data_IF_646737760012
#
_entry.id   IF_646737760012
#
_cell.length_a   1.000
_cell.length_b   1.000
_cell.length_c   1.000
_cell.angle_alpha   90.00
_cell.angle_beta   90.00
_cell.angle_gamma   90.00
#
_symmetry.space_group_name_H-M   'P 1'
#
loop_
_entity.id
_entity.type
_entity.pdbx_description
1 polymer ?
#
# COMPACT_ATOMS: atom_id res chain seq x y z
N UNK A 1 -18.93 -10.40 -25.74
CA UNK A 1 -17.55 -10.28 -26.09
C UNK A 1 -17.01 -9.58 -25.33
N UNK A 2 -15.98 -9.44 -24.65
CA UNK A 2 -15.23 -8.86 -23.43
C UNK A 2 -14.54 -7.41 -24.34
N UNK A 3 -15.04 -6.27 -23.05
CA UNK A 3 -14.62 -4.78 -23.81
C UNK A 3 -13.24 -5.07 -24.20
N UNK A 4 -12.71 -3.92 -24.78
CA UNK A 4 -11.56 -3.85 -25.10
C UNK A 4 -10.60 -3.22 -24.19
N UNK A 5 -11.21 -2.44 -22.88
CA UNK A 5 -10.82 -1.95 -21.61
C UNK A 5 -10.47 -2.99 -20.81
N UNK A 6 -11.23 -3.87 -20.91
CA UNK A 6 -11.23 -5.05 -19.87
C UNK A 6 -10.05 -5.73 -20.52
N UNK A 7 -10.01 -6.30 -21.99
CA UNK A 7 -8.65 -7.16 -22.33
C UNK A 7 -7.44 -6.90 -22.40
N UNK A 8 -7.34 -5.23 -22.60
CA UNK A 8 -5.75 -4.18 -22.32
C UNK A 8 -5.61 -4.29 -20.61
N UNK A 9 -6.88 -4.55 -19.77
CA UNK A 9 -6.30 -4.51 -18.22
C UNK A 9 -5.75 -5.81 -18.06
N UNK A 10 -6.18 -6.95 -18.37
CA UNK A 10 -6.05 -8.05 -18.07
C UNK A 10 -4.65 -8.59 -18.90
N UNK A 11 -4.15 -7.92 -19.77
CA UNK A 11 -3.00 -8.12 -20.73
C UNK A 11 -1.84 -7.68 -19.18
N UNK A 12 -2.27 -6.26 -19.15
CA UNK A 12 -1.88 -5.37 -18.15
C UNK A 12 -1.18 -5.87 -16.93
N UNK A 13 -2.10 -6.90 -16.23
CA UNK A 13 -2.04 -7.86 -15.01
C UNK A 13 -1.34 -9.25 -15.32
N UNK A 14 -0.98 -9.03 -17.06
CA UNK A 14 -0.73 -10.69 -17.10
C UNK A 14 -1.42 -11.81 -16.86
N UNK A 15 -2.74 -11.70 -16.84
CA UNK A 15 -4.05 -12.59 -16.65
C UNK A 15 -4.42 -13.31 -17.67
N UNK A 16 -4.29 -14.44 -17.78
CA UNK A 16 -4.63 -15.26 -18.79
C UNK A 16 -5.53 -16.26 -19.18
N UNK A 17 -6.17 -16.08 -17.87
CA UNK A 17 -7.49 -16.62 -17.69
C UNK A 17 -8.41 -16.15 -17.14
N UNK A 18 -9.89 -16.96 -16.69
CA UNK A 18 -11.14 -16.03 -16.18
C UNK A 18 -10.45 -16.14 -14.58
N UNK A 19 -11.52 -15.35 -14.03
CA UNK A 19 -11.39 -15.13 -12.30
C UNK A 19 -12.39 -16.71 -11.99
N UNK A 20 -12.00 -17.74 -11.75
CA UNK A 20 -12.88 -18.46 -11.07
C UNK A 20 -13.71 -18.46 -9.71
N UNK A 21 -14.67 -18.45 -9.52
CA UNK A 21 -15.25 -18.48 -8.08
C UNK A 21 -15.69 -19.29 -7.26
N UNK A 22 -16.31 -20.26 -6.38
CA UNK A 22 -17.06 -21.07 -6.21
C UNK A 22 -17.66 -20.59 -4.81
N UNK A 23 -18.96 -20.61 -4.46
CA UNK A 23 -19.66 -20.20 -3.36
C UNK A 23 -20.55 -21.40 -3.32
N UNK A 24 -20.02 -21.35 -1.89
CA UNK A 24 -20.97 -22.57 -1.51
C UNK A 24 -22.07 -21.64 -0.29
N UNK A 25 -23.47 -22.77 0.33
CA UNK A 25 -24.19 -22.49 1.15
C UNK A 25 -24.31 -23.76 1.99
N UNK A 26 -24.91 -23.37 3.17
CA UNK A 26 -25.49 -24.63 3.50
C UNK A 26 -26.51 -25.26 3.05
N UNK A 27 -27.37 -24.34 2.74
CA UNK A 27 -29.08 -24.23 2.38
C UNK A 27 -28.73 -25.44 0.51
N UNK A 28 -27.37 -25.43 -0.08
CA UNK A 28 -27.77 -25.89 -0.89
C UNK A 28 -25.66 -26.64 -1.17
N UNK A 29 -26.04 -28.25 -1.48
CA UNK A 29 -24.86 -29.13 -1.37
C UNK A 29 -23.72 -28.72 -2.52
N UNK A 30 -24.44 -28.36 -3.42
CA UNK A 30 -23.23 -28.02 -4.83
C UNK A 30 -23.23 -26.36 -4.68
N UNK A 31 -21.71 -26.37 -4.87
CA UNK A 31 -21.16 -25.10 -5.29
C UNK A 31 -22.31 -24.46 -6.57
N UNK A 32 -22.00 -22.87 -6.08
CA UNK A 32 -22.25 -22.18 -7.66
C UNK A 32 -20.88 -21.49 -8.11
N UNK A 33 -20.53 -21.81 -9.34
CA UNK A 33 -19.50 -21.28 -9.56
C UNK A 33 -19.90 -20.83 -10.78
N UNK A 34 -18.83 -19.49 -10.57
CA UNK A 34 -18.75 -18.00 -11.39
C UNK A 34 -17.66 -18.35 -12.51
N UNK A 35 -17.55 -17.85 -13.36
CA UNK A 35 -16.49 -17.41 -14.40
C UNK A 35 -16.52 -16.18 -14.66
N UNK A 36 -15.45 -15.16 -14.35
CA UNK A 36 -15.75 -13.63 -14.28
C UNK A 36 -14.62 -13.67 -15.76
N UNK A 37 -14.57 -13.36 -16.90
CA UNK A 37 -13.70 -12.55 -17.56
C UNK A 37 -12.66 -11.34 -17.35
N UNK A 38 -13.54 -10.41 -16.36
CA UNK A 38 -12.72 -9.50 -15.58
C UNK A 38 -11.59 -10.21 -14.66
N UNK A 39 -10.45 -9.30 -14.55
CA UNK A 39 -9.75 -10.12 -13.82
C UNK A 39 -9.65 -9.38 -12.63
N UNK A 40 -10.76 -8.95 -12.16
CA UNK A 40 -11.82 -8.60 -11.09
C UNK A 40 -12.89 -8.94 -10.51
N UNK A 41 -13.20 -8.77 -9.64
CA UNK A 41 -15.36 -9.19 -9.03
C UNK A 41 -15.40 -8.39 -8.02
N UNK A 42 -16.58 -7.66 -7.92
CA UNK A 42 -17.60 -7.55 -6.78
C UNK A 42 -18.59 -8.59 -6.52
N UNK A 43 -18.38 -8.76 -5.15
CA UNK A 43 -19.26 -9.28 -4.12
C UNK A 43 -20.31 -9.02 -3.76
N UNK A 44 -21.47 -8.93 -3.14
CA UNK A 44 -22.36 -8.10 -2.61
C UNK A 44 -23.85 -8.40 -3.06
N UNK A 45 -24.72 -7.89 -1.97
CA UNK A 45 -25.93 -8.30 -2.35
C UNK A 45 -26.63 -7.39 -3.38
N UNK A 46 -25.78 -6.47 -3.61
CA UNK A 46 -26.14 -5.67 -4.76
C UNK A 46 -26.43 -6.16 -6.04
N UNK A 47 -27.55 -6.13 -7.16
CA UNK A 47 -28.08 -6.83 -8.42
C UNK A 47 -27.16 -6.62 -9.22
N UNK A 48 -26.13 -5.23 -9.34
CA UNK A 48 -24.73 -5.34 -10.12
C UNK A 48 -23.23 -5.84 -10.15
N UNK A 49 -23.21 -6.59 -8.57
CA UNK A 49 -22.43 -7.15 -8.55
C UNK A 49 -21.92 -8.83 -8.97
N UNK A 50 -21.03 -9.24 -9.56
CA UNK A 50 -20.25 -10.16 -10.37
C UNK A 50 -21.26 -11.29 -9.42
N UNK A 51 -20.92 -11.53 -8.38
CA UNK A 51 -21.37 -12.76 -7.55
C UNK A 51 -22.48 -12.08 -7.15
N UNK A 52 -23.46 -12.34 -6.99
CA UNK A 52 -24.65 -11.79 -6.45
C UNK A 52 -25.28 -12.38 -4.78
N UNK A 53 -24.65 -12.23 -3.90
CA UNK A 53 -25.47 -12.82 -2.57
C UNK A 53 -26.08 -11.88 -1.81
N UNK A 54 -27.53 -12.79 -1.75
CA UNK A 54 -28.39 -11.96 -1.63
C UNK A 54 -29.29 -11.93 -0.15
N UNK A 55 -28.37 -12.60 0.87
CA UNK A 55 -28.52 -12.60 2.53
C UNK A 55 -28.32 -10.94 3.06
N UNK A 56 -29.31 -10.44 4.07
CA UNK A 56 -29.27 -9.36 4.54
C UNK A 56 -27.85 -8.67 5.55
N UNK A 57 -26.98 -9.74 5.97
CA UNK A 57 -26.03 -9.54 6.33
C UNK A 57 -24.77 -9.13 5.30
N UNK A 58 -24.86 -9.38 4.30
CA UNK A 58 -24.19 -9.22 3.88
C UNK A 58 -24.54 -7.48 2.77
N UNK A 59 -23.60 -6.83 2.85
CA UNK A 59 -23.76 -5.06 2.44
C UNK A 59 -23.77 -5.46 0.58
N UNK A 60 -24.54 -4.23 0.12
CA UNK A 60 -24.28 -3.90 -1.29
C UNK A 60 -23.30 -4.22 -2.33
N UNK A 61 -22.08 -3.77 -1.85
CA UNK A 61 -20.82 -4.61 -2.03
C UNK A 61 -19.51 -4.45 -0.82
N UNK A 62 -19.74 -6.18 -0.93
CA UNK A 62 -18.53 -6.42 0.22
C UNK A 62 -17.10 -6.96 0.07
N UNK A 63 -17.19 -7.63 -0.83
CA UNK A 63 -15.86 -8.04 -1.15
C UNK A 63 -15.67 -7.49 -2.37
N UNK A 64 -14.04 -7.05 -2.91
CA UNK A 64 -13.57 -7.02 -4.06
C UNK A 64 -12.71 -7.98 -4.27
N UNK A 65 -12.44 -8.85 -5.02
CA UNK A 65 -11.37 -9.66 -5.54
C UNK A 65 -10.83 -8.73 -6.90
N UNK A 66 -9.62 -8.82 -6.54
CA UNK A 66 -8.11 -8.50 -8.14
C UNK A 66 -7.07 -9.42 -8.65
N UNK A 67 -7.21 -9.59 -9.63
CA UNK A 67 -6.52 -10.98 -9.86
C UNK A 67 -5.25 -9.88 -10.27
N UNK A 68 -3.85 -10.53 -10.13
CA UNK A 68 -2.49 -10.44 -10.63
C UNK A 68 -1.87 -11.59 -10.92
N UNK A 69 -1.80 -11.67 -12.69
CA UNK A 69 -1.19 -12.89 -12.77
C UNK A 69 -2.05 -14.07 -12.44
N UNK A 70 -1.36 -14.58 -11.85
CA UNK A 70 -2.09 -16.21 -11.01
C UNK A 70 -2.42 -16.34 -9.69
N UNK A 71 -2.02 -15.04 -9.22
CA UNK A 71 -2.43 -14.66 -7.75
C UNK A 71 -3.80 -13.72 -7.50
N UNK A 72 -4.29 -13.67 -6.44
CA UNK A 72 -5.69 -12.77 -6.61
C UNK A 72 -5.90 -12.15 -4.98
N UNK A 73 -5.64 -11.03 -4.93
CA UNK A 73 -5.84 -10.10 -3.62
C UNK A 73 -7.88 -10.38 -3.08
N UNK A 74 -8.13 -10.45 -1.87
CA UNK A 74 -9.49 -10.29 -1.55
C UNK A 74 -9.49 -9.09 -0.20
N UNK A 75 -10.22 -7.79 -1.11
CA UNK A 75 -10.03 -6.90 -0.29
C UNK A 75 -11.52 -6.94 0.61
N UNK A 76 -12.02 -6.53 1.94
CA UNK A 76 -13.03 -6.29 2.10
C UNK A 76 -13.17 -5.21 1.41
N UNK A 77 -14.66 -4.58 1.49
CA UNK A 77 -15.09 -3.21 1.31
C UNK A 77 -14.98 -2.29 1.71
N UNK A 78 -14.66 -2.59 3.43
CA UNK A 78 -14.81 -1.87 4.63
C UNK A 78 -16.39 -2.33 5.42
N UNK A 79 -16.78 -3.24 4.92
CA UNK A 79 -18.62 -3.75 4.91
C UNK A 79 -18.70 -3.58 7.12
N UNK A 80 -19.78 -3.58 7.22
CA UNK A 80 -20.04 -3.21 8.79
C UNK A 80 -20.28 -4.83 9.26
N UNK A 81 -19.95 -5.93 8.60
CA UNK A 81 -19.85 -7.60 9.10
C UNK A 81 -18.41 -7.53 8.58
N UNK A 82 -17.52 -7.68 9.21
CA UNK A 82 -15.88 -8.15 8.31
C UNK A 82 -16.02 -9.77 7.99
N UNK A 83 -15.55 -9.95 6.88
CA UNK A 83 -15.17 -10.89 6.00
C UNK A 83 -14.53 -11.64 7.15
N UNK A 84 -14.69 -13.75 7.47
CA UNK A 84 -13.78 -14.06 7.78
C UNK A 84 -12.97 -15.05 7.52
N UNK A 85 -11.58 -15.41 7.38
CA UNK A 85 -10.90 -16.44 6.80
C UNK A 85 -10.94 -17.70 7.69
N UNK A 86 -10.65 -18.54 6.78
CA UNK A 86 -10.64 -19.84 6.84
C UNK A 86 -9.40 -20.41 6.08
N UNK A 87 -8.52 -21.26 6.56
CA UNK A 87 -7.29 -21.98 5.91
C UNK A 87 -5.80 -21.39 6.43
N UNK A 88 -5.05 -21.25 5.84
CA UNK A 88 -3.41 -21.08 6.11
C UNK A 88 -3.66 -19.62 6.44
N UNK A 89 -2.48 -19.08 7.25
CA UNK A 89 -2.56 -18.07 7.84
C UNK A 89 -2.32 -16.54 6.26
N UNK A 90 -3.04 -16.20 6.90
CA UNK A 90 -3.61 -14.87 5.57
C UNK A 90 -2.49 -13.56 5.61
N UNK A 91 -2.44 -13.45 4.37
CA UNK A 91 -0.91 -12.78 3.62
C UNK A 91 -1.67 -12.19 2.67
N UNK A 92 -3.08 -11.24 2.96
CA UNK A 92 -4.01 -10.38 1.91
C UNK A 92 -4.50 -10.99 0.55
N UNK A 93 -3.49 -12.47 -0.29
CA UNK A 93 -3.53 -13.27 -1.21
C UNK A 93 -4.57 -14.10 -0.65
N UNK A 94 -5.74 -14.21 -1.43
CA UNK A 94 -6.35 -15.60 -1.44
C UNK A 94 -5.37 -16.41 -2.34
N UNK A 95 -5.66 -17.69 -2.00
CA UNK A 95 -5.12 -19.30 -2.60
C UNK A 95 -7.11 -20.10 -2.56
N UNK A 96 -6.65 -20.71 -3.82
CA UNK A 96 -7.74 -22.07 -3.61
C UNK A 96 -7.79 -23.07 -2.21
N UNK A 97 -6.91 -22.77 -1.02
CA UNK A 97 -7.14 -23.34 0.02
C UNK A 97 -7.82 -22.38 1.31
N UNK A 98 -7.87 -21.41 0.82
CA UNK A 98 -8.65 -20.55 1.75
C UNK A 98 -10.26 -20.53 1.29
N UNK A 99 -10.73 -20.28 2.92
CA UNK A 99 -12.13 -20.07 2.82
C UNK A 99 -12.34 -18.82 3.01
N UNK A 100 -13.19 -17.53 2.17
CA UNK A 100 -13.56 -16.57 2.72
C UNK A 100 -15.22 -16.76 3.18
N UNK A 101 -15.60 -16.28 4.41
CA UNK A 101 -16.91 -16.45 4.79
C UNK A 101 -17.44 -14.95 4.59
N UNK A 102 -18.57 -14.73 3.71
CA UNK A 102 -19.35 -13.34 3.69
C UNK A 102 -20.68 -13.43 4.51
N UNK A 103 -20.70 -12.97 5.18
CA UNK A 103 -22.10 -13.95 5.94
C UNK A 103 -22.64 -15.17 5.96
N UNK A 104 -23.60 -15.69 5.41
CA UNK A 104 -23.62 -17.23 5.34
C UNK A 104 -23.17 -18.23 4.17
N UNK A 105 -22.72 -17.49 3.32
CA UNK A 105 -21.92 -17.69 2.33
C UNK A 105 -20.26 -17.99 2.28
N UNK A 106 -20.22 -19.67 2.15
CA UNK A 106 -18.45 -19.71 2.02
C UNK A 106 -17.92 -19.63 0.54
N UNK A 107 -16.73 -18.19 0.43
CA UNK A 107 -16.53 -18.43 -1.11
C UNK A 107 -15.10 -18.13 -1.20
N UNK A 108 -14.57 -19.06 -2.10
CA UNK A 108 -13.10 -19.81 -2.86
C UNK A 108 -12.41 -19.31 -4.35
N UNK A 109 -11.46 -19.64 -4.08
CA UNK A 109 -11.35 -19.64 -5.58
C UNK A 109 -11.46 -21.19 -6.33
N UNK A 110 -11.77 -20.78 -7.54
CA UNK A 110 -11.63 -22.19 -8.11
C UNK A 110 -11.07 -22.43 -9.75
N UNK A 111 -10.33 -23.22 -9.43
CA UNK A 111 -9.63 -24.03 -10.75
C UNK A 111 -8.25 -23.93 -10.59
N UNK A 112 -7.17 -24.85 -10.69
CA UNK A 112 -6.29 -25.37 -11.15
C UNK A 112 -4.45 -24.36 -11.34
N UNK A 113 -5.33 -23.18 -11.56
CA UNK A 113 -3.77 -22.52 -11.57
C UNK A 113 -3.73 -21.05 -10.99
N UNK A 114 -4.28 -21.02 -10.02
CA UNK A 114 -4.13 -19.79 -9.16
C UNK A 114 -3.71 -20.74 -8.07
N UNK A 115 -2.11 -19.52 -7.74
CA UNK A 115 -1.60 -20.14 -7.13
C UNK A 115 -1.64 -20.84 -5.54
N UNK A 116 -1.43 -21.85 -4.99
CA UNK A 116 -1.56 -22.56 -3.82
C UNK A 116 -0.71 -21.61 -2.34
N UNK A 117 0.44 -21.28 -2.57
CA UNK A 117 0.95 -20.55 -1.58
C UNK A 117 1.68 -19.24 -2.49
N UNK A 118 1.17 -17.77 -1.09
CA UNK A 118 1.76 -16.95 -1.91
C UNK A 118 2.54 -15.77 -0.81
N UNK A 119 3.90 -17.28 0.08
CA UNK A 119 4.33 -17.09 0.96
C UNK A 119 5.84 -16.26 0.35
N UNK A 120 6.24 -15.21 0.63
CA UNK A 120 6.96 -13.90 0.77
C UNK A 120 6.60 -13.20 -0.82
N UNK A 121 5.30 -12.89 -1.01
CA UNK A 121 4.92 -12.16 -2.04
C UNK A 121 4.73 -10.70 -1.26
N UNK A 122 5.05 -9.85 -1.44
CA UNK A 122 4.45 -8.31 -0.64
C UNK A 122 3.13 -8.18 -1.31
N UNK A 123 2.50 -7.99 -0.22
CA UNK A 123 0.75 -7.57 -0.42
C UNK A 123 0.55 -6.11 -0.95
N UNK A 124 -0.28 -6.24 -2.77
CA UNK A 124 -0.42 -4.86 -3.37
C UNK A 124 -0.63 -3.55 -2.91
N UNK A 125 -1.19 -3.87 -1.69
CA UNK A 125 -2.03 -2.72 -0.79
C UNK A 125 -0.67 -1.66 -0.13
N UNK A 126 0.55 -2.29 0.06
CA UNK A 126 1.56 -1.70 0.52
C UNK A 126 2.59 -0.81 -0.37
N UNK A 127 2.81 -0.23 0.60
CA UNK A 127 3.59 1.07 -0.25
C UNK A 127 4.37 0.98 -0.67
N UNK A 128 5.32 1.13 -1.84
CA UNK A 128 6.65 1.14 -2.38
C UNK A 128 6.92 2.33 -2.78
N UNK A 129 8.52 2.13 -2.42
CA UNK A 129 9.40 3.03 -2.53
C UNK A 129 9.61 3.20 -4.12
N UNK A 130 10.02 4.52 -4.88
CA UNK A 130 10.20 4.85 -5.98
C UNK A 130 11.22 3.85 -6.96
N UNK A 131 12.05 3.81 -5.79
CA UNK A 131 13.35 2.53 -6.59
C UNK A 131 12.85 1.23 -6.20
N UNK A 132 11.89 0.80 -5.46
CA UNK A 132 11.16 -0.54 -5.40
C UNK A 132 10.83 -1.58 -7.11
N UNK A 133 11.95 -1.98 -7.15
CA UNK A 133 11.01 -3.07 -8.86
C UNK A 133 11.04 -4.08 -8.51
N UNK A 134 10.98 -4.38 -7.39
CA UNK A 134 11.06 -5.90 -6.47
C UNK A 134 9.25 -6.73 -7.28
N UNK A 135 8.21 -5.14 -8.01
CA UNK A 135 7.40 -6.31 -8.31
C UNK A 135 7.00 -7.00 -9.49
N UNK A 136 6.15 -8.48 -9.16
CA UNK A 136 5.70 -9.15 -10.15
C UNK A 136 5.61 -8.98 -11.34
N UNK A 137 5.17 -7.03 -11.75
CA UNK A 137 5.02 -6.56 -12.61
C UNK A 137 6.25 -5.84 -13.26
N UNK A 138 7.07 -5.79 -12.58
CA UNK A 138 8.37 -4.81 -12.71
C UNK A 138 8.66 -3.94 -12.91
N UNK A 139 8.94 -2.88 -13.24
CA UNK A 139 9.02 -0.88 -13.47
C UNK A 139 8.16 -0.84 -13.26
N UNK A 140 7.79 -0.15 -12.20
CA UNK A 140 6.27 0.81 -12.49
C UNK A 140 6.71 2.10 -12.99
N UNK A 141 5.86 3.03 -13.19
CA UNK A 141 6.30 4.50 -14.28
C UNK A 141 5.64 5.29 -12.37
N UNK A 142 5.94 6.58 -12.33
CA UNK A 142 6.02 7.37 -11.17
C UNK A 142 5.38 8.37 -11.65
N UNK A 143 3.52 8.25 -10.72
CA UNK A 143 2.49 8.85 -11.53
C UNK A 143 2.08 9.29 -10.04
N UNK A 144 1.08 10.61 -10.01
CA UNK A 144 0.37 11.20 -8.77
C UNK A 144 -0.96 12.26 -9.87
N UNK A 145 -1.81 11.54 -8.86
CA UNK A 145 -2.98 12.75 -9.48
C UNK A 145 -3.34 13.72 -8.63
N UNK A 146 -3.01 14.55 -9.62
CA UNK A 146 -3.31 16.37 -9.06
C UNK A 146 -5.11 16.94 -8.79
N UNK A 147 -5.43 17.54 -7.69
CA UNK A 147 -7.08 18.02 -7.39
C UNK A 147 -7.15 19.14 -8.48
N UNK A 148 -7.99 19.17 -9.21
CA UNK A 148 -8.28 20.30 -9.98
C UNK A 148 -9.38 21.04 -9.59
N UNK A 149 -10.07 20.95 -8.66
CA UNK A 149 -11.26 22.06 -7.80
C UNK A 149 -10.36 22.47 -7.13
N UNK A 150 -10.82 24.00 -7.75
CA UNK A 150 -10.39 25.30 -6.95
C UNK A 150 -10.38 25.98 -6.03
N UNK A 151 -10.54 25.28 -4.94
CA UNK A 151 -11.12 25.22 -3.62
C UNK A 151 -9.74 24.62 -2.77
N UNK A 152 -9.16 23.86 -3.41
CA UNK A 152 -8.66 22.80 -3.11
C UNK A 152 -6.93 22.68 -4.00
N UNK A 153 -6.89 23.58 -4.71
CA UNK A 153 -5.26 23.54 -5.56
C UNK A 153 -4.14 23.52 -4.91
N UNK A 154 -3.64 22.45 -5.53
CA UNK A 154 -2.25 22.21 -4.90
C UNK A 154 -1.73 20.52 -4.26
N UNK A 155 -3.41 19.79 -4.30
CA UNK A 155 -3.05 18.53 -3.17
C UNK A 155 -2.60 17.62 -4.80
N UNK A 156 -1.84 16.73 -4.26
CA UNK A 156 -1.42 15.66 -5.51
C UNK A 156 -1.01 14.71 -4.39
N UNK A 157 -1.47 13.50 -4.95
CA UNK A 157 -1.50 11.81 -4.37
C UNK A 157 -0.59 11.31 -4.77
N UNK A 158 0.69 10.95 -4.67
CA UNK A 158 2.01 10.40 -5.32
C UNK A 158 0.65 8.52 -5.38
N UNK A 159 1.05 7.84 -6.34
CA UNK A 159 0.66 6.43 -6.81
C UNK A 159 1.65 5.58 -6.38
N UNK A 160 1.69 5.66 -4.78
CA UNK A 160 3.24 4.47 -4.52
C UNK A 160 2.68 3.39 -4.49
N UNK A 161 1.43 2.50 -4.61
CA UNK A 161 0.73 1.50 -4.48
C UNK A 161 0.28 0.76 -5.77
N UNK A 162 0.85 -0.75 -5.74
CA UNK A 162 -0.02 -1.93 -6.61
C UNK A 162 -1.51 -1.35 -7.34
N UNK A 163 -2.03 -1.09 -5.88
CA UNK A 163 -3.09 -1.10 -5.46
C UNK A 163 -3.55 0.12 -4.78
N UNK A 164 -4.10 1.08 -5.16
CA UNK A 164 -4.65 1.99 -4.06
C UNK A 164 -6.07 2.33 -4.00
N UNK A 165 -6.63 2.31 -2.78
CA UNK A 165 -8.20 2.34 -2.52
C UNK A 165 -8.74 3.95 -2.21
N UNK A 166 -9.85 4.58 -3.45
CA UNK A 166 -10.16 5.43 -3.09
C UNK A 166 -11.48 5.98 -2.54
N UNK A 167 -12.03 6.51 -1.92
CA UNK A 167 -13.40 6.53 -0.64
C UNK A 167 -13.71 7.56 -0.43
N UNK A 168 -14.88 7.75 0.49
CA UNK A 168 -15.11 8.57 1.50
C UNK A 168 -14.77 7.76 2.87
N UNK A 169 -14.02 6.66 3.20
CA UNK A 169 -13.64 6.35 3.99
C UNK A 169 -12.36 6.83 4.57
N UNK A 170 -11.69 7.32 5.81
CA UNK A 170 -10.63 7.55 5.66
C UNK A 170 -9.66 6.65 5.78
N UNK A 171 -9.72 5.53 6.10
CA UNK A 171 -9.17 4.02 5.56
C UNK A 171 -8.60 4.16 4.19
N UNK A 172 -9.08 4.94 3.30
CA UNK A 172 -9.18 4.49 1.96
C UNK A 172 -7.48 5.49 1.73
N UNK A 173 -7.07 5.23 0.76
CA UNK A 173 -5.51 5.97 0.26
C UNK A 173 -5.73 7.29 0.25
N UNK A 174 -6.67 7.68 -0.88
CA UNK A 174 -7.31 8.55 -1.05
C UNK A 174 -8.55 8.89 -0.59
N UNK A 175 -8.78 9.51 0.04
CA UNK A 175 -9.93 10.08 1.21
C UNK A 175 -10.85 11.49 0.48
N UNK A 176 -11.79 10.77 -0.33
CA UNK A 176 -12.71 11.89 -0.57
C UNK A 176 -13.96 12.44 0.02
N UNK A 177 -14.00 12.99 1.09
CA UNK A 177 -14.73 13.26 2.35
C UNK A 177 -16.62 13.61 1.45
N UNK A 178 -16.98 13.10 0.83
CA UNK A 178 -18.63 13.21 0.56
C UNK A 178 -19.47 12.07 0.70
N UNK A 179 -20.84 12.13 1.75
CA UNK A 179 -21.56 11.71 1.92
C UNK A 179 -21.83 10.26 0.55
N UNK A 180 -22.03 11.45 -0.67
CA UNK A 180 -22.46 10.72 -2.48
C UNK A 180 -21.53 9.87 -2.64
N UNK A 181 -20.38 9.83 -1.87
CA UNK A 181 -18.89 8.65 -2.07
C UNK A 181 -19.03 7.94 -1.41
N UNK A 182 -18.83 6.50 -2.06
CA UNK A 182 -19.23 5.18 -1.28
C UNK A 182 -17.51 4.77 -0.15
N UNK A 183 -17.96 4.52 0.63
CA UNK A 183 -16.98 3.83 1.71
C UNK A 183 -15.71 3.82 1.05
N UNK A 184 -15.63 3.08 0.30
CA UNK A 184 -14.31 2.55 -0.82
C UNK A 184 -15.31 2.76 -2.51
N UNK A 185 -15.30 3.58 -2.99
CA UNK A 185 -15.76 3.90 -4.04
C UNK A 185 -15.19 3.23 -5.47
N UNK A 186 -13.74 3.17 -5.65
CA UNK A 186 -12.85 2.83 -6.89
C UNK A 186 -11.50 2.37 -5.82
N UNK A 187 -10.94 1.35 -7.04
CA UNK A 187 -9.23 1.20 -7.12
C UNK A 187 -8.79 1.64 -7.96
N UNK A 188 -7.13 1.98 -7.81
CA UNK A 188 -6.62 2.39 -8.56
C UNK A 188 -5.45 1.32 -8.79
N UNK A 189 -5.35 0.44 -9.92
CA UNK A 189 -4.65 -0.05 -10.18
C UNK A 189 -2.84 0.33 -10.99
N UNK A 190 -2.04 0.24 -10.13
CA UNK A 190 -0.86 1.14 -11.18
C UNK A 190 -0.07 -0.57 -11.86
N UNK A 191 0.10 -0.18 -12.45
CA UNK A 191 1.26 -1.23 -13.86
C UNK A 191 2.23 -0.47 -14.77
N UNK A 192 3.09 -1.25 -15.09
CA UNK A 192 4.15 -1.13 -16.09
C UNK A 192 3.86 -0.21 -17.30
N UNK A 193 2.11 -0.47 -17.50
CA UNK A 193 1.90 0.34 -18.68
C UNK A 193 1.07 1.60 -18.46
N UNK A 194 0.72 2.22 -16.75
CA UNK A 194 0.56 3.19 -16.65
C UNK A 194 -0.73 2.95 -15.60
N UNK A 195 -1.33 3.98 -14.83
CA UNK A 195 -2.64 3.44 -13.96
C UNK A 195 -4.08 3.37 -14.02
N UNK A 196 -4.34 2.00 -13.72
CA UNK A 196 -5.84 2.03 -14.44
C UNK A 196 -7.31 2.50 -12.93
N UNK A 197 -8.18 2.91 -13.40
CA UNK A 197 -9.28 3.24 -12.45
C UNK A 197 -10.18 1.77 -12.68
N UNK A 198 -10.30 1.28 -11.82
CA UNK A 198 -11.50 0.43 -11.67
C UNK A 198 -12.81 1.02 -10.69
N UNK A 199 -13.94 1.08 -11.64
CA UNK A 199 -15.40 1.30 -10.85
C UNK A 199 -15.59 0.69 -9.51
N UNK A 200 -16.04 0.22 -8.54
CA UNK A 200 -16.45 -0.55 -7.62
C UNK A 200 -17.44 -0.62 -7.36
N UNK A 201 -18.03 -0.24 -8.33
CA UNK A 201 -20.03 -0.17 -8.79
C UNK A 201 -20.34 0.63 -7.43
N UNK A 202 -19.69 1.48 -7.51
CA UNK A 202 -20.23 2.71 -6.27
C UNK A 202 -21.49 3.58 -6.92
N UNK A 203 -22.12 4.40 -5.67
CA UNK A 203 -23.06 5.19 -6.50
C UNK A 203 -22.67 6.48 -7.52
N UNK A 204 -22.96 6.68 -8.10
CA UNK A 204 -22.78 7.56 -9.68
C UNK A 204 -21.16 6.90 -10.13
N UNK A 205 -20.93 5.82 -9.46
CA UNK A 205 -19.58 5.24 -10.67
C UNK A 205 -18.49 6.41 -10.68
N UNK A 206 -17.40 6.23 -11.70
CA UNK A 206 -16.12 6.48 -11.75
C UNK A 206 -16.45 7.34 -13.45
N UNK A 207 -15.75 8.60 -13.38
CA UNK A 207 -15.81 9.43 -15.00
C UNK A 207 -14.69 8.97 -15.00
N UNK A 208 -13.85 9.29 -16.16
CA UNK A 208 -12.50 9.64 -16.99
C UNK A 208 -12.92 10.67 -18.37
N UNK A 209 -12.37 11.43 -18.24
CA UNK A 209 -12.67 13.27 -19.17
C UNK A 209 -14.42 13.33 -19.20
N UNK A 210 -15.27 12.98 -17.95
CA UNK A 210 -16.67 13.49 -18.10
C UNK A 210 -17.19 11.56 -18.67
N UNK A 211 -16.38 10.64 -18.99
CA UNK A 211 -17.51 9.07 -19.43
C UNK A 211 -17.14 8.40 -18.05
N UNK A 212 -18.35 7.66 -18.15
CA UNK A 212 -18.48 6.94 -16.79
C UNK A 212 -17.97 5.66 -17.74
N UNK A 213 -17.05 4.90 -16.85
CA UNK A 213 -16.17 3.82 -17.36
C UNK A 213 -16.27 2.96 -15.92
N UNK A 214 -16.37 1.82 -16.12
CA UNK A 214 -16.38 0.83 -15.37
C UNK A 214 -14.98 0.16 -15.18
N UNK A 215 -14.18 0.35 -16.08
CA UNK A 215 -12.62 0.29 -15.86
C UNK A 215 -11.48 0.80 -17.41
N UNK A 216 -10.99 1.48 -16.79
CA UNK A 216 -9.66 2.72 -17.97
C UNK A 216 -8.58 2.69 -17.50
N UNK A 217 -7.35 2.65 -18.69
CA UNK A 217 -6.57 3.02 -18.39
C UNK A 217 -6.14 4.91 -17.85
N UNK A 218 -5.94 5.02 -17.35
CA UNK A 218 -5.55 7.14 -17.06
C UNK A 218 -4.30 6.95 -18.09
N UNK A 219 -4.64 8.29 -18.69
CA UNK A 219 -3.27 8.59 -19.39
C UNK A 219 -2.80 10.15 -18.88
N UNK A 220 -1.35 10.56 -19.17
CA UNK A 220 -1.10 11.59 -18.76
C UNK A 220 -2.14 13.08 -19.47
N UNK A 221 -2.92 13.86 -18.47
CA UNK A 221 -3.83 14.95 -18.83
C UNK A 221 -5.12 14.33 -18.04
N UNK A 222 -5.12 13.17 -18.00
CA UNK A 222 -6.69 12.43 -18.06
C UNK A 222 -7.23 12.79 -16.82
N UNK A 223 -8.72 13.27 -16.83
CA UNK A 223 -9.24 13.30 -15.79
C UNK A 223 -10.18 12.54 -14.91
N UNK A 224 -9.93 12.16 -14.09
CA UNK A 224 -10.67 11.39 -12.97
C UNK A 224 -11.24 12.12 -12.28
N UNK A 225 -13.03 11.68 -12.24
CA UNK A 225 -13.89 11.79 -12.04
C UNK A 225 -14.09 11.10 -10.74
N UNK A 226 -14.42 11.61 -9.40
CA UNK A 226 -15.40 10.47 -8.32
C UNK A 226 -16.06 11.67 -7.11
N UNK A 227 -17.21 11.53 -7.54
CA UNK A 227 -19.08 12.47 -7.67
C UNK A 227 -17.80 13.78 -7.57
N UNK A 228 -17.91 14.89 -6.73
CA UNK A 228 -17.51 16.08 -6.99
C UNK A 228 -15.90 16.25 -7.26
N UNK A 229 -15.25 15.17 -6.80
CA UNK A 229 -13.66 15.45 -6.96
C UNK A 229 -13.18 15.56 -8.52
N UNK A 230 -12.35 16.15 -8.86
CA UNK A 230 -12.13 15.70 -10.48
C UNK A 230 -10.27 15.86 -10.38
N UNK A 231 -9.87 14.87 -10.52
CA UNK A 231 -8.53 14.84 -10.39
C UNK A 231 -7.42 14.58 -11.80
N UNK A 232 -6.67 15.36 -11.79
CA UNK A 232 -5.60 14.93 -13.22
C UNK A 232 -4.95 13.90 -13.05
N UNK A 233 -4.45 13.01 -14.20
CA UNK A 233 -3.00 12.08 -14.21
C UNK A 233 -1.60 12.91 -14.53
N UNK A 234 -0.88 13.05 -13.77
CA UNK A 234 0.18 13.43 -14.40
C UNK A 234 1.46 12.56 -13.57
N UNK A 235 2.26 11.81 -14.79
CA UNK A 235 3.59 10.93 -15.05
C UNK A 235 4.43 11.66 -14.71
N UNK A 236 5.39 11.10 -13.82
CA UNK A 236 6.56 12.03 -13.83
C UNK A 236 7.97 10.80 -14.50
N UNK A 237 7.33 9.81 -14.75
CA UNK A 237 7.88 9.16 -15.92
C UNK A 237 6.98 7.93 -16.72
N UNK A 238 7.63 8.12 -18.07
CA UNK A 238 6.98 7.63 -19.14
C UNK A 238 6.21 6.35 -18.93
N UNK A 239 4.99 5.84 -18.63
CA UNK A 239 4.35 4.16 -18.78
C UNK A 239 5.32 3.46 -20.23
N UNK A 240 5.24 2.68 -20.09
CA UNK A 240 5.48 1.50 -20.86
C UNK A 240 4.42 1.26 -22.19
N UNK A 241 4.30 1.20 -23.63
CA UNK A 241 3.48 1.03 -24.30
C UNK A 241 3.17 -0.52 -24.35
N UNK A 242 1.76 -0.54 -24.86
CA UNK A 242 1.19 -1.77 -25.46
C UNK A 242 2.23 -2.12 -26.83
N UNK A 243 2.43 -3.36 -26.94
CA UNK A 243 3.37 -3.78 -27.62
C UNK A 243 4.22 -4.00 -28.31
N UNK A 244 5.39 -3.63 -27.75
CA UNK A 244 6.95 -3.08 -27.31
C UNK A 244 7.40 -4.93 -27.30
N UNK A 245 6.92 -5.53 -26.90
CA UNK A 245 7.06 -7.35 -25.85
C UNK A 245 7.64 -8.18 -26.76
N UNK A 246 7.83 -7.63 -28.36
CA UNK A 246 8.46 -8.31 -29.51
C UNK A 246 9.84 -8.62 -30.06
N UNK A 247 11.03 -8.73 -28.84
CA UNK A 247 11.94 -8.73 -29.46
C UNK A 247 13.17 -9.10 -28.10
N UNK A 248 13.36 -10.11 -27.57
CA UNK A 248 15.17 -9.46 -26.51
C UNK A 248 14.98 -9.65 -25.33
N UNK A 249 14.63 -10.55 -24.88
CA UNK A 249 15.53 -10.52 -22.86
C UNK A 249 17.02 -10.79 -23.55
N UNK A 250 18.24 -10.68 -23.26
CA UNK A 250 19.19 -10.67 -22.86
C UNK A 250 19.81 -9.30 -22.26
N UNK A 251 20.72 -9.53 -21.51
CA UNK A 251 21.63 -8.66 -20.46
C UNK A 251 21.58 -7.81 -20.09
N UNK A 252 21.55 -8.35 -18.43
CA UNK A 252 21.50 -7.45 -17.41
C UNK A 252 22.54 -6.28 -17.63
N UNK A 253 22.36 -5.35 -17.06
CA UNK A 253 23.15 -3.94 -17.31
C UNK A 253 23.71 -3.58 -15.81
N UNK A 254 24.96 -4.06 -15.44
CA UNK A 254 25.91 -3.37 -14.43
C UNK A 254 25.06 -1.85 -14.03
N UNK A 255 25.44 -2.10 -12.66
CA UNK A 255 25.14 -0.23 -11.54
C UNK A 255 25.72 0.73 -12.67
N UNK A 256 24.78 1.70 -13.19
CA UNK A 256 25.44 2.87 -12.88
C UNK A 256 24.40 3.86 -11.91
N UNK A 257 25.14 4.68 -11.36
CA UNK A 257 24.98 5.24 -10.34
C UNK A 257 24.28 6.44 -10.68
N UNK A 258 23.09 6.85 -10.58
CA UNK A 258 22.43 8.25 -11.40
C UNK A 258 22.54 9.20 -10.21
N UNK A 259 23.02 10.43 -10.33
CA UNK A 259 23.56 11.45 -9.64
C UNK A 259 21.93 12.16 -9.11
N UNK A 260 21.94 12.48 -8.52
CA UNK A 260 20.62 13.57 -7.91
C UNK A 260 20.93 15.28 -7.77
N UNK A 261 20.08 15.32 -8.96
CA UNK A 261 20.05 17.08 -9.43
C UNK A 261 20.12 17.63 -8.09
N UNK A 262 20.66 18.98 -7.43
CA UNK A 262 20.59 19.71 -6.37
C UNK A 262 19.46 20.60 -6.80
N UNK A 263 18.52 20.67 -6.56
CA UNK A 263 17.50 22.25 -6.07
C UNK A 263 15.90 22.19 -5.58
N UNK A 264 16.07 21.71 -3.75
CA UNK A 264 14.18 21.78 -3.41
C UNK A 264 14.69 21.98 -2.46
N UNK A 265 15.02 23.91 -1.60
CA UNK A 265 15.39 24.24 -0.59
C UNK A 265 13.80 24.91 -0.39
N UNK A 266 13.06 25.07 -0.99
CA UNK A 266 11.69 25.42 -1.25
C UNK A 266 10.80 25.12 -0.62
N UNK A 267 10.70 23.13 -0.61
CA UNK A 267 9.25 23.08 -0.20
C UNK A 267 8.94 22.45 1.15
N UNK A 268 9.49 22.51 2.19
CA UNK A 268 9.46 22.22 3.47
C UNK A 268 8.25 22.99 4.20
N UNK A 269 8.03 24.47 3.45
CA UNK A 269 6.75 25.03 4.59
C UNK A 269 5.36 24.13 3.90
N UNK A 270 5.43 23.53 2.54
CA UNK A 270 3.73 22.82 1.89
C UNK A 270 4.04 21.62 2.37
N UNK A 271 4.79 21.22 3.33
CA UNK A 271 4.36 19.97 4.30
C UNK A 271 3.92 19.60 5.48
N UNK A 272 3.10 18.75 5.72
CA UNK A 272 2.43 18.46 7.21
C UNK A 272 3.38 18.39 8.31
N UNK A 273 2.92 19.46 9.29
CA UNK A 273 4.49 19.40 10.32
C UNK A 273 4.35 18.01 10.89
N UNK A 274 6.16 17.94 10.83
CA UNK A 274 6.49 16.76 11.68
C UNK A 274 5.45 15.91 12.96
N UNK A 275 5.44 17.02 13.81
CA UNK A 275 4.26 16.66 14.98
C UNK A 275 2.81 16.00 14.93
N UNK A 276 2.53 17.02 13.59
CA UNK A 276 1.14 16.44 13.07
C UNK A 276 1.23 14.98 12.07
N UNK A 277 2.46 14.28 11.80
CA UNK A 277 2.55 13.10 11.18
C UNK A 277 2.84 12.01 12.07
N UNK A 278 3.69 12.55 12.92
CA UNK A 278 4.08 11.64 14.26
C UNK A 278 2.60 11.56 15.11
N UNK A 279 2.28 12.37 15.72
CA UNK A 279 1.07 12.52 16.98
C UNK A 279 0.48 10.90 17.05
N UNK A 280 0.17 10.51 16.41
CA UNK A 280 -0.69 8.93 16.11
C UNK A 280 0.67 7.64 16.77
N UNK A 281 1.44 7.78 16.58
CA UNK A 281 2.35 7.06 16.47
C UNK A 281 2.24 6.54 17.89
N UNK A 282 1.86 4.87 18.34
CA UNK A 282 1.93 4.38 19.39
C UNK A 282 3.12 3.41 19.81
N UNK A 283 3.49 2.64 18.20
CA UNK A 283 5.08 1.83 18.47
C UNK A 283 6.07 2.61 18.74
N UNK A 284 5.95 4.06 17.75
CA UNK A 284 7.46 4.48 17.55
C UNK A 284 6.79 6.52 17.90
N UNK A 285 6.31 6.45 19.15
CA UNK A 285 6.27 8.08 19.66
C UNK A 285 7.42 8.66 19.50
N UNK A 286 7.33 9.55 19.01
CA UNK A 286 8.63 10.83 18.28
C UNK A 286 8.41 11.78 18.82
N UNK A 287 9.72 12.58 19.07
CA UNK A 287 9.94 13.83 19.85
C UNK A 287 11.12 14.54 18.54
N UNK A 288 10.10 15.78 18.10
CA UNK A 288 10.89 16.50 17.09
C UNK A 288 11.77 17.58 17.84
N UNK A 289 13.20 17.40 17.86
CA UNK A 289 13.56 18.76 17.99
C UNK A 289 14.96 18.74 17.09
N UNK A 290 14.51 20.13 16.36
CA UNK A 290 15.14 20.31 15.17
C UNK A 290 16.76 20.45 15.57
N UNK A 291 17.92 20.21 15.22
CA UNK A 291 18.20 19.45 13.93
C UNK A 291 18.05 17.69 14.14
N UNK A 292 17.15 17.42 15.29
CA UNK A 292 17.77 16.17 15.87
C UNK A 292 15.78 15.73 15.90
N UNK A 293 15.24 14.33 15.05
CA UNK A 293 14.54 13.20 15.69
C UNK A 293 14.83 12.67 16.59
N UNK A 294 13.74 12.36 17.46
CA UNK A 294 14.41 11.24 18.71
C UNK A 294 12.71 10.57 18.40
N UNK A 295 13.14 9.41 18.38
CA UNK A 295 12.35 8.14 18.61
C UNK A 295 12.40 7.20 19.79
N UNK A 296 11.14 6.84 20.25
CA UNK A 296 11.10 6.32 21.39
C UNK A 296 10.30 4.93 21.14
N UNK A 297 11.17 3.43 20.35
CA UNK A 297 9.87 2.20 20.32
C UNK A 297 9.66 1.67 21.83
N UNK A 298 8.22 1.11 21.71
CA UNK A 298 7.85 0.44 22.57
C UNK A 298 7.49 -1.39 22.36
N UNK A 299 8.34 -1.81 23.40
CA UNK A 299 8.38 -3.45 22.97
C UNK A 299 6.89 -3.70 23.85
N UNK A 300 7.12 -4.81 23.47
CA UNK A 300 6.12 -6.20 23.92
C UNK A 300 4.50 -6.20 22.83
N UNK A 301 5.13 -5.56 21.85
CA UNK A 301 3.93 -5.90 21.00
C UNK A 301 3.58 -7.14 20.23
N UNK A 302 2.44 -7.98 20.36
CA UNK A 302 2.13 -9.17 19.59
C UNK A 302 2.16 -8.70 18.37
N UNK A 303 2.11 -10.48 17.53
CA UNK A 303 1.53 -10.27 16.23
C UNK A 303 0.30 -9.32 15.54
N UNK A 304 -0.46 -9.05 15.95
CA UNK A 304 -1.47 -7.72 15.36
C UNK A 304 -0.74 -6.88 15.27
N UNK A 305 0.42 -6.22 15.75
CA UNK A 305 0.97 -4.55 15.29
C UNK A 305 1.26 -4.72 13.87
N UNK A 306 2.03 -5.63 13.53
CA UNK A 306 3.24 -5.54 12.27
C UNK A 306 2.81 -4.43 11.00
N UNK A 307 1.41 -3.99 11.09
CA UNK A 307 0.94 -3.49 10.31
C UNK A 307 1.15 -1.69 10.54
N UNK A 308 1.06 -1.73 11.79
CA UNK A 308 0.94 -0.69 12.37
C UNK A 308 2.71 -0.02 12.92
N UNK A 309 3.45 -0.99 13.02
CA UNK A 309 5.31 -1.11 12.92
C UNK A 309 5.52 -0.32 11.36
N UNK A 310 4.91 -1.07 10.60
CA UNK A 310 5.85 -0.44 8.69
C UNK A 310 4.90 0.65 9.01
N UNK A 311 3.36 1.28 9.34
CA UNK A 311 3.15 2.42 8.83
C UNK A 311 3.71 3.89 9.56
N UNK A 312 3.47 3.44 10.96
CA UNK A 312 5.07 4.55 11.64
C UNK A 312 5.94 4.19 11.25
N UNK A 313 7.12 3.74 11.21
CA UNK A 313 8.25 3.53 11.03
C UNK A 313 8.60 4.13 9.43
N UNK A 314 7.47 4.12 8.53
CA UNK A 314 7.58 4.44 7.77
C UNK A 314 7.36 6.30 7.05
N UNK A 315 6.53 6.70 8.04
CA UNK A 315 6.49 7.62 8.49
C UNK A 315 7.73 8.67 8.84
N UNK A 316 8.12 7.87 9.80
CA UNK A 316 9.15 8.70 10.67
C UNK A 316 10.93 8.29 9.85
N UNK A 317 10.92 7.53 8.51
CA UNK A 317 11.98 7.22 7.73
C UNK A 317 11.62 7.95 6.31
N UNK A 318 10.06 8.26 6.01
CA UNK A 318 9.99 9.74 5.22
C UNK A 318 10.32 11.28 6.14
N UNK A 319 10.15 11.61 6.89
CA UNK A 319 11.20 12.54 7.49
C UNK A 319 12.24 13.11 7.20
N UNK A 320 12.68 11.84 7.70
CA UNK A 320 14.57 12.09 7.52
C UNK A 320 15.18 11.99 6.34
N UNK A 321 13.95 11.53 5.65
CA UNK A 321 14.40 11.48 3.93
C UNK A 321 14.08 12.87 3.41
N UNK A 322 12.80 13.46 3.63
CA UNK A 322 12.48 14.79 3.19
C UNK A 322 12.00 15.47 3.67
N UNK A 323 13.00 16.20 4.89
CA UNK A 323 13.18 17.05 5.83
C UNK A 323 14.57 17.63 5.84
N UNK A 324 15.31 18.46 5.44
CA UNK A 324 16.48 18.53 5.45
C UNK A 324 16.63 19.60 6.95
N UNK A 325 15.59 19.73 7.66
CA UNK A 325 15.68 20.44 8.82
C UNK A 325 15.59 19.48 10.09
N UNK A 326 15.78 17.69 9.74
CA UNK A 326 16.21 17.23 10.99
C UNK A 326 16.77 15.97 10.18
N UNK A 327 18.43 16.14 9.94
CA UNK A 327 19.04 15.18 9.52
C UNK A 327 19.12 13.98 10.57
N UNK A 328 19.66 14.32 11.88
CA UNK A 328 19.96 13.54 13.27
C UNK A 328 18.16 12.37 13.14
N UNK A 329 18.85 11.37 13.73
CA UNK A 329 18.42 10.13 14.19
C UNK A 329 18.40 10.05 15.83
N UNK A 330 17.94 10.12 16.94
CA UNK A 330 18.49 9.20 18.25
C UNK A 330 17.35 8.40 18.66
N UNK A 331 17.71 7.20 18.30
CA UNK A 331 16.39 5.89 18.64
C UNK A 331 16.85 5.88 20.29
N UNK A 332 16.05 6.55 21.18
CA UNK A 332 15.66 6.00 22.51
C UNK A 332 15.11 4.91 22.88
N UNK A 333 16.01 3.86 23.46
CA UNK A 333 15.41 2.35 23.62
C UNK A 333 14.57 2.02 25.58
N UNK A 334 14.50 3.45 25.84
CA UNK A 334 14.30 3.28 27.57
C UNK A 334 12.88 2.84 27.84
N UNK A 335 11.58 2.58 26.92
CA UNK A 335 10.58 1.92 27.16
C UNK A 335 10.35 0.41 26.64
N UNK A 336 11.45 0.16 26.07
CA UNK A 336 11.15 -1.36 25.52
C UNK A 336 12.03 -2.39 26.25
N UNK A 337 11.29 -2.87 26.93
CA UNK A 337 11.94 -4.48 27.74
C UNK A 337 12.45 -5.53 26.86
N UNK A 338 11.94 -5.58 25.63
CA UNK A 338 12.32 -6.92 25.03
C UNK A 338 12.26 -6.39 23.47
N UNK A 339 12.66 -6.25 22.49
CA UNK A 339 13.07 -6.04 21.21
C UNK A 339 12.52 -7.17 20.28
N UNK A 340 11.59 -7.55 19.05
CA UNK A 340 11.24 -8.44 18.36
C UNK A 340 12.49 -8.15 17.45
N UNK A 341 12.46 -9.15 16.17
CA UNK A 341 13.09 -8.47 15.05
C UNK A 341 12.31 -7.63 13.73
N UNK A 342 11.18 -7.58 14.11
CA UNK A 342 10.65 -6.77 13.06
C UNK A 342 10.89 -5.22 13.35
N UNK A 343 10.74 -4.49 15.07
CA UNK A 343 11.38 -3.37 15.52
C UNK A 343 12.25 -2.97 15.35
N UNK A 344 13.40 -4.23 15.47
CA UNK A 344 14.82 -4.19 15.14
C UNK A 344 14.69 -3.94 13.71
N UNK A 345 14.46 -4.52 12.79
CA UNK A 345 14.60 -4.14 11.49
C UNK A 345 14.17 -2.36 10.87
N UNK A 346 12.44 -2.37 11.75
CA UNK A 346 12.03 -0.81 11.14
C UNK A 346 13.18 0.10 11.58
N UNK A 347 13.65 0.04 13.06
CA UNK A 347 14.90 1.21 13.54
C UNK A 347 16.20 1.09 12.70
N UNK A 348 16.68 0.17 12.31
CA UNK A 348 17.68 -0.16 11.07
C UNK A 348 17.22 0.46 10.18
N UNK A 349 16.22 0.66 9.53
CA UNK A 349 15.86 1.32 8.74
C UNK A 349 15.79 3.00 8.50
N UNK A 350 14.99 3.04 10.05
CA UNK A 350 15.27 4.55 10.10
C UNK A 350 16.31 5.48 10.27
N UNK A 351 17.02 4.46 11.05
CA UNK A 351 18.64 4.95 11.06
C UNK A 351 19.82 4.55 9.51
N UNK A 352 19.44 3.99 8.84
CA UNK A 352 20.18 4.38 7.51
C UNK A 352 19.18 5.25 6.63
N UNK A 353 18.03 5.58 7.33
CA UNK A 353 17.67 6.83 6.38
C UNK A 353 17.44 8.46 6.97
N UNK A 354 18.38 8.36 8.22
CA UNK A 354 19.20 9.72 8.31
C UNK A 354 20.15 10.43 7.74
N UNK A 355 20.35 11.49 7.17
CA UNK A 355 21.16 12.00 6.04
C UNK A 355 22.38 12.46 7.03
N UNK A 356 21.83 12.70 8.21
CA UNK A 356 23.28 13.16 8.93
C UNK A 356 23.60 11.81 9.88
N UNK A 357 23.83 12.00 11.44
CA UNK A 357 23.98 11.07 12.16
C UNK A 357 23.08 10.47 12.97
N UNK A 358 23.45 9.01 13.40
CA UNK A 358 22.50 8.38 14.26
C UNK A 358 22.73 7.85 15.16
N UNK A 359 22.19 7.73 16.42
CA UNK A 359 23.07 6.95 17.59
C UNK A 359 21.67 6.29 18.09
N UNK A 360 21.98 5.39 19.31
CA UNK A 360 21.29 4.79 19.65
C UNK A 360 21.59 4.85 21.27
N UNK A 361 19.98 5.17 22.16
CA UNK A 361 20.85 5.46 24.07
C UNK A 361 19.62 4.39 24.83
N UNK A 362 19.59 4.29 25.93
CA UNK A 362 18.99 3.91 27.03
C UNK A 362 18.69 2.15 26.49
N UNK A 363 19.59 1.68 26.16
CA UNK A 363 18.92 0.24 26.11
C UNK A 363 19.57 -0.25 27.11
N UNK A 364 18.55 -1.14 27.59
CA UNK A 364 18.74 -2.58 28.89
C UNK A 364 19.88 -3.25 28.63
N UNK A 365 20.70 -3.71 29.51
CA UNK A 365 21.80 -4.90 29.44
C UNK A 365 21.44 -5.73 28.43
N UNK A 366 20.47 -6.18 28.45
CA UNK A 366 19.84 -7.58 27.85
C UNK A 366 19.65 -7.04 26.11
N UNK A 367 19.49 -5.74 26.15
CA UNK A 367 19.51 -5.25 24.32
C UNK A 367 20.53 -5.24 23.85
N UNK A 368 21.51 -4.82 25.03
CA UNK A 368 22.62 -4.04 24.82
C UNK A 368 23.30 -5.41 23.95
N UNK A 369 23.62 -6.14 24.93
CA UNK A 369 23.84 -7.47 24.29
C UNK A 369 23.46 -7.93 22.83
N UNK A 370 21.99 -8.01 22.78
CA UNK A 370 21.34 -8.23 21.56
C UNK A 370 21.95 -7.23 20.23
N UNK A 371 22.15 -5.94 20.48
CA UNK A 371 22.72 -5.08 19.45
C UNK A 371 24.11 -5.26 19.10
N UNK A 372 25.04 -5.54 20.17
CA UNK A 372 26.13 -5.99 20.01
C UNK A 372 26.43 -7.44 18.94
N UNK A 373 25.38 -8.38 19.40
CA UNK A 373 26.04 -9.70 18.81
C UNK A 373 25.92 -9.77 16.70
N UNK A 374 24.93 -8.73 16.59
CA UNK A 374 24.54 -8.35 15.45
C UNK A 374 25.60 -7.21 14.91
N UNK A 375 26.35 -6.53 15.56
CA UNK A 375 27.43 -5.64 15.28
C UNK A 375 26.73 -4.37 15.40
N UNK A 376 25.67 -3.97 15.78
CA UNK A 376 24.51 -2.52 15.00
C UNK A 376 25.05 -1.38 15.79
N UNK A 377 25.85 -1.85 17.25
CA UNK A 377 26.90 -0.47 17.98
C UNK A 377 27.61 -0.25 17.20
N UNK A 378 28.60 -0.95 16.12
CA UNK A 378 29.77 -0.73 15.48
C UNK A 378 29.11 0.71 14.33
N UNK A 379 27.61 0.36 13.95
CA UNK A 379 27.71 1.35 12.94
C UNK A 379 26.63 2.27 13.57
N UNK A 380 25.34 2.17 14.50
CA UNK A 380 25.18 3.32 15.29
C UNK A 380 25.83 2.98 16.89
N UNK A 381 26.53 4.00 16.91
CA UNK A 381 26.92 3.77 18.37
C UNK A 381 25.52 3.94 19.20
N UNK A 382 25.69 2.93 20.76
CA UNK A 382 24.90 3.37 21.50
C UNK A 382 25.37 3.99 22.74
N UNK A 383 24.64 5.04 23.69
CA UNK A 383 25.24 5.59 24.56
C UNK A 383 24.56 5.68 25.96
N UNK A 384 24.90 5.84 26.76
CA UNK A 384 24.05 5.63 28.49
C UNK A 384 23.30 6.66 28.45
N UNK A 385 22.84 7.95 28.21
CA UNK A 385 22.08 8.95 28.22
C UNK A 385 21.31 9.27 26.96
N UNK A 386 20.24 10.18 26.39
CA UNK A 386 19.89 10.85 25.80
C UNK A 386 20.90 11.89 25.30
N UNK A 387 21.26 12.41 26.24
CA UNK A 387 21.70 13.94 25.94
C UNK A 387 23.23 14.04 25.78
N UNK A 388 23.87 12.26 25.95
CA UNK A 388 25.05 11.91 25.25
C UNK A 388 24.75 11.36 24.20
N UNK A 389 23.70 10.69 23.23
CA UNK A 389 23.51 10.59 22.19
C UNK A 389 23.13 11.67 21.11
N UNK A 390 22.19 12.48 21.97
CA UNK A 390 22.17 13.86 20.93
C UNK A 390 23.27 14.78 21.09
N UNK A 391 24.49 14.74 22.03
CA UNK A 391 25.41 15.74 22.01
C UNK A 391 26.62 14.84 20.92
N UNK A 392 26.24 13.44 20.46
CA UNK A 392 27.01 13.08 19.39
C UNK A 392 26.28 13.09 18.07
N UNK A 393 25.20 13.28 18.31
CA UNK A 393 25.07 13.57 16.46
C UNK A 393 25.17 15.53 16.02
N UNK A 394 25.21 16.21 17.27
CA UNK A 394 24.87 17.27 16.92
C UNK A 394 26.50 17.76 16.62
N UNK A 395 27.29 17.18 17.84
CA UNK A 395 29.08 17.77 17.55
C UNK A 395 29.54 16.17 17.45
N UNK A 396 29.09 16.07 16.78
CA UNK A 396 30.51 14.13 15.99
C UNK A 396 31.14 14.50 14.91
#
# INVERSE_FOLDING_TARGET
MTSPSVQRFREALKVSRPLGVSVHTDRNPKPVVAKIEAPYAILGRGSRCAIRLADKSVSFRHVYLQAFGDRVICVDLLSPNPIKWSGPETTDWMTTNHVVNVGPYKVQLNGDGWVKDCSGWPSPLVCKTRTDESTPFGALPLVHLELLNQHLKGMAWPINRVLTLVGRDDRCRITCADERISRVHCSLVLTPYGLWVVDLIGRGGVQVNGKAQTCALLAEGDELGVGQYRMETVYESAPRQFGEDSGQFNQDPETKEIAIPPEIADAEENLPSPEFLTRNNKIFPSQIEPPVLIVKPQGGIRSSGYQQIQLESNIITQLLITRPSLPNLVVDISNADVMDSIIMNAMMAMCRAAKGRAAICNASSGILELLSEISLTKVWPHFPTREDAINYVLNG
#
